data_IF_316442095579
#
_entry.id   IF_316442095579
#
_cell.length_a   1.000
_cell.length_b   1.000
_cell.length_c   1.000
_cell.angle_alpha   90.00
_cell.angle_beta   90.00
_cell.angle_gamma   90.00
#
_symmetry.space_group_name_H-M   'P 1'
#
loop_
_entity.id
_entity.type
_entity.pdbx_description
1 polymer ?
#
# COMPACT_ATOMS: atom_id res chain seq x y z
N UNK A 1 -3.80 27.39 -14.41
CA UNK A 1 -3.95 27.37 -13.02
C UNK A 1 -4.01 25.71 -12.27
N UNK A 2 -5.37 25.17 -13.41
CA UNK A 2 -5.56 23.88 -13.30
C UNK A 2 -4.61 22.77 -13.54
N UNK A 3 -4.54 22.84 -15.01
CA UNK A 3 -3.11 22.11 -15.81
C UNK A 3 -1.79 22.23 -15.09
N UNK A 4 -1.27 23.68 -14.83
CA UNK A 4 -0.13 23.39 -14.00
C UNK A 4 0.17 22.59 -12.89
N UNK A 5 -1.16 22.55 -11.94
CA UNK A 5 -1.61 21.65 -10.44
C UNK A 5 -1.61 20.11 -11.04
N UNK A 6 -2.22 19.80 -12.24
CA UNK A 6 -2.04 18.45 -12.82
C UNK A 6 -0.59 18.18 -13.40
N UNK A 7 -0.24 18.58 -13.57
CA UNK A 7 1.13 18.27 -13.98
C UNK A 7 2.34 18.81 -13.40
N UNK A 8 2.12 19.01 -12.11
CA UNK A 8 3.16 18.97 -10.97
C UNK A 8 2.55 17.90 -10.12
N UNK A 9 1.44 17.20 -10.01
CA UNK A 9 1.31 15.89 -9.36
C UNK A 9 1.85 14.91 -10.00
N UNK A 10 2.35 15.12 -11.03
CA UNK A 10 2.84 13.67 -11.40
C UNK A 10 4.80 13.73 -11.27
N UNK A 11 5.32 15.10 -10.52
CA UNK A 11 6.64 14.63 -10.09
C UNK A 11 7.79 14.85 -9.12
N UNK A 12 8.16 13.51 -8.79
CA UNK A 12 7.77 13.31 -6.97
C UNK A 12 9.54 14.41 -6.47
N UNK A 13 10.26 14.90 -7.59
CA UNK A 13 11.46 15.70 -6.93
C UNK A 13 11.57 17.43 -7.32
N UNK A 14 11.45 18.03 -6.70
CA UNK A 14 11.81 19.24 -6.68
C UNK A 14 13.53 19.52 -6.44
N UNK A 15 14.37 19.07 -7.14
CA UNK A 15 16.08 19.14 -7.40
C UNK A 15 15.96 20.83 -7.36
N UNK A 16 16.58 21.44 -6.17
CA UNK A 16 17.06 23.04 -6.77
C UNK A 16 18.40 22.83 -7.30
N UNK A 17 17.89 22.49 -8.89
CA UNK A 17 18.44 22.72 -10.25
C UNK A 17 17.60 23.40 -10.92
N UNK A 18 16.64 23.97 -10.34
CA UNK A 18 15.73 24.67 -11.11
C UNK A 18 15.96 26.51 -11.47
N UNK A 19 17.03 27.02 -10.98
CA UNK A 19 16.79 28.37 -10.38
C UNK A 19 18.07 28.89 -10.85
N UNK A 20 19.15 28.27 -11.58
CA UNK A 20 20.28 29.40 -12.77
C UNK A 20 20.53 28.76 -14.23
N UNK A 21 19.30 27.98 -14.96
CA UNK A 21 19.45 27.52 -16.24
C UNK A 21 19.21 29.00 -17.24
N UNK A 22 19.13 30.47 -16.28
CA UNK A 22 19.10 31.10 -17.19
C UNK A 22 20.46 32.21 -16.51
N UNK A 23 21.48 33.02 -17.52
CA UNK A 23 22.30 34.04 -17.23
C UNK A 23 21.38 35.13 -16.22
N UNK A 24 22.08 35.44 -15.19
CA UNK A 24 21.61 36.60 -14.76
C UNK A 24 21.37 38.26 -15.46
N UNK A 25 19.98 38.50 -15.19
CA UNK A 25 19.98 39.68 -15.77
C UNK A 25 20.33 41.30 -15.09
N UNK A 26 20.98 41.80 -16.06
CA UNK A 26 21.46 42.83 -14.88
C UNK A 26 22.24 42.36 -13.49
N UNK A 27 23.49 41.57 -12.91
CA UNK A 27 23.50 41.17 -12.01
C UNK A 27 22.60 40.14 -10.93
N UNK A 28 21.46 40.35 -11.34
CA UNK A 28 20.28 39.99 -10.80
C UNK A 28 18.88 38.69 -11.17
N UNK A 29 18.89 37.45 -9.97
CA UNK A 29 17.91 36.26 -10.65
C UNK A 29 17.40 36.83 -10.97
N UNK A 30 16.40 36.24 -12.33
CA UNK A 30 15.38 36.70 -13.26
C UNK A 30 14.24 36.11 -12.98
N UNK A 31 14.13 35.38 -11.47
CA UNK A 31 13.01 34.40 -11.48
C UNK A 31 12.30 35.49 -10.06
N UNK A 32 11.01 35.56 -10.77
CA UNK A 32 10.10 36.57 -9.58
C UNK A 32 8.77 35.80 -8.85
N UNK A 33 8.93 34.18 -9.18
CA UNK A 33 7.54 33.56 -8.63
C UNK A 33 8.66 32.45 -8.46
N UNK A 34 7.75 31.92 -7.34
CA UNK A 34 8.25 30.09 -6.77
C UNK A 34 6.85 29.66 -6.26
N UNK A 35 6.10 28.79 -7.18
CA UNK A 35 5.16 28.24 -6.29
C UNK A 35 5.81 26.30 -6.08
N UNK A 36 5.73 25.96 -5.15
CA UNK A 36 5.59 25.06 -4.45
C UNK A 36 4.59 24.08 -4.15
N UNK A 37 3.98 22.57 -4.40
CA UNK A 37 3.09 22.66 -4.18
C UNK A 37 3.55 21.12 -3.42
N UNK A 38 3.00 20.19 -2.38
CA UNK A 38 3.37 19.14 -1.72
C UNK A 38 2.91 19.01 -0.12
N UNK A 39 2.74 18.36 0.36
CA UNK A 39 2.68 17.46 1.50
C UNK A 39 3.70 16.58 2.07
N UNK A 40 3.83 17.58 3.25
CA UNK A 40 4.85 17.27 4.34
C UNK A 40 4.63 16.59 4.94
N UNK A 41 2.90 15.89 5.37
CA UNK A 41 2.48 14.85 5.96
C UNK A 41 2.59 13.29 5.35
N UNK A 42 2.76 13.24 4.22
CA UNK A 42 3.02 12.25 3.26
C UNK A 42 4.22 11.99 3.28
N UNK A 43 5.06 10.64 2.61
CA UNK A 43 6.06 10.33 2.29
C UNK A 43 6.96 11.26 1.80
N UNK A 44 8.35 11.80 2.52
CA UNK A 44 9.64 12.23 1.56
C UNK A 44 10.22 11.28 0.71
N UNK A 45 10.95 12.06 0.49
CA UNK A 45 11.93 11.65 -0.82
C UNK A 45 12.99 10.44 -0.46
N UNK A 46 12.92 9.41 -1.45
CA UNK A 46 13.30 8.12 -1.19
C UNK A 46 14.83 8.43 -0.66
N UNK A 47 15.88 7.67 0.09
CA UNK A 47 16.83 8.14 0.33
C UNK A 47 17.98 6.07 0.41
N UNK A 48 18.13 6.28 -0.77
CA UNK A 48 18.75 4.48 -0.23
C UNK A 48 19.95 4.33 0.46
N UNK A 49 20.60 5.16 0.62
CA UNK A 49 21.55 5.27 1.82
C UNK A 49 21.11 5.59 2.92
N UNK A 50 20.69 4.92 3.96
CA UNK A 50 20.06 4.48 5.35
C UNK A 50 20.91 5.35 6.44
N UNK A 51 22.18 5.31 6.10
CA UNK A 51 23.31 6.06 6.91
C UNK A 51 23.20 7.75 6.57
N UNK A 52 22.78 8.52 5.43
CA UNK A 52 22.56 9.36 4.82
C UNK A 52 21.45 9.82 5.39
N UNK A 53 20.05 9.33 5.88
CA UNK A 53 18.87 9.54 6.48
C UNK A 53 18.91 9.50 7.22
N UNK A 54 19.28 8.60 8.16
CA UNK A 54 19.36 8.58 10.14
C UNK A 54 20.38 10.03 10.50
N UNK A 55 21.77 9.96 9.90
CA UNK A 55 22.69 10.79 10.32
C UNK A 55 22.83 12.15 9.61
N UNK A 56 22.06 12.33 8.64
CA UNK A 56 21.89 13.80 7.73
C UNK A 56 21.06 14.54 7.73
N UNK A 57 19.88 13.45 7.64
CA UNK A 57 18.38 14.19 7.58
C UNK A 57 18.28 14.25 5.66
N UNK A 58 19.29 13.81 5.09
CA UNK A 58 19.04 13.47 3.73
C UNK A 58 17.94 13.42 3.05
N UNK A 59 16.96 12.83 3.67
CA UNK A 59 14.52 12.51 3.33
C UNK A 59 14.49 14.12 3.18
N UNK A 60 15.25 14.83 3.76
CA UNK A 60 14.14 16.38 4.19
C UNK A 60 13.98 17.32 3.14
N UNK A 61 12.74 17.15 2.40
CA UNK A 61 12.60 18.25 1.45
C UNK A 61 12.75 19.33 1.50
N UNK A 62 12.70 20.28 0.96
CA UNK A 62 13.12 22.03 0.82
C UNK A 62 12.00 22.54 1.35
N UNK A 63 10.96 21.66 0.77
CA UNK A 63 9.62 22.19 1.12
C UNK A 63 8.91 21.76 2.53
N UNK A 64 9.21 20.62 3.44
CA UNK A 64 9.26 20.19 4.44
C UNK A 64 9.86 21.42 5.31
N UNK A 65 11.51 21.93 5.09
CA UNK A 65 12.80 22.47 5.90
C UNK A 65 11.67 23.66 5.64
N UNK A 66 11.15 24.53 4.95
CA UNK A 66 10.35 25.99 4.61
C UNK A 66 9.16 25.89 5.84
N UNK A 67 8.27 25.10 5.81
CA UNK A 67 7.48 24.82 6.25
C UNK A 67 7.37 24.62 7.86
N UNK A 68 8.99 24.03 8.23
CA UNK A 68 9.00 24.03 10.07
C UNK A 68 10.28 25.20 9.93
N UNK A 69 10.31 26.13 9.39
CA UNK A 69 11.18 27.81 9.63
C UNK A 69 9.50 28.16 9.62
N UNK A 70 8.54 27.85 9.33
CA UNK A 70 7.43 28.92 10.05
C UNK A 70 7.03 29.36 8.55
N UNK A 71 7.77 29.16 7.25
CA UNK A 71 7.02 29.75 6.14
C UNK A 71 5.26 29.89 6.06
N UNK A 72 4.95 31.18 5.87
CA UNK A 72 3.26 30.35 5.33
C UNK A 72 2.65 29.84 4.56
N UNK A 73 2.05 28.75 5.13
CA UNK A 73 1.04 27.87 4.13
C UNK A 73 -0.04 27.96 4.26
N UNK A 74 -0.55 27.92 2.64
CA UNK A 74 -1.99 27.89 2.44
C UNK A 74 -2.69 26.50 2.30
N UNK A 75 -3.55 25.55 3.48
CA UNK A 75 -3.69 24.45 3.60
C UNK A 75 -4.86 24.55 3.07
N UNK A 76 -4.87 23.65 1.76
CA UNK A 76 -5.72 23.38 1.08
C UNK A 76 -6.77 22.22 2.31
N UNK A 77 -8.16 22.51 2.47
CA UNK A 77 -8.73 22.01 3.74
C UNK A 77 -10.05 20.91 3.54
N UNK A 78 -10.26 21.02 1.84
CA UNK A 78 -11.46 20.17 1.02
C UNK A 78 -10.96 18.92 -0.06
N UNK A 79 -11.10 17.62 0.55
CA UNK A 79 -10.72 16.49 -0.11
C UNK A 79 -11.58 16.07 -1.19
N UNK A 80 -11.82 15.36 -2.42
CA UNK A 80 -12.72 15.63 -3.54
C UNK A 80 -12.93 13.95 -4.07
N UNK A 81 -12.08 13.25 -3.30
CA UNK A 81 -11.60 11.99 -3.99
C UNK A 81 -12.41 10.71 -3.45
N UNK A 82 -12.21 10.73 -1.87
CA UNK A 82 -12.72 9.24 -1.12
C UNK A 82 -13.80 10.06 -0.38
N UNK A 83 -15.03 8.36 0.35
CA UNK A 83 -15.54 8.78 1.22
C UNK A 83 -15.58 9.46 2.51
N UNK A 84 -16.23 10.16 3.05
CA UNK A 84 -16.00 11.10 4.43
C UNK A 84 -15.71 9.71 5.65
N UNK A 85 -15.80 8.70 5.59
CA UNK A 85 -15.74 7.65 6.36
C UNK A 85 -14.14 7.25 6.30
N UNK A 86 -13.39 6.85 4.92
CA UNK A 86 -12.34 6.57 4.15
C UNK A 86 -11.78 7.58 4.85
N UNK A 87 -12.13 9.41 4.77
CA UNK A 87 -11.42 10.62 5.23
C UNK A 87 -11.11 10.73 6.58
N UNK A 88 -12.22 10.09 7.63
CA UNK A 88 -11.78 9.97 8.78
C UNK A 88 -10.76 9.49 9.38
N UNK A 89 -10.03 8.20 8.84
CA UNK A 89 -8.95 7.64 8.97
C UNK A 89 -7.47 8.14 8.86
N UNK A 90 -7.52 9.58 8.04
CA UNK A 90 -6.53 10.58 7.98
C UNK A 90 -6.89 11.83 7.89
N UNK A 91 -7.50 11.95 8.72
CA UNK A 91 -7.94 13.61 7.96
C UNK A 91 -7.43 14.05 9.57
N UNK A 92 -7.03 13.97 10.68
CA UNK A 92 -6.59 13.99 11.75
C UNK A 92 -4.94 14.36 11.99
N UNK A 93 -4.47 14.30 10.87
CA UNK A 93 -3.31 14.47 10.63
C UNK A 93 -3.50 15.95 9.75
N UNK A 94 -4.22 16.12 9.49
CA UNK A 94 -4.31 17.80 8.86
C UNK A 94 -5.23 18.62 9.59
N UNK A 95 -4.98 20.00 9.37
CA UNK A 95 -5.58 21.37 9.39
C UNK A 95 -7.10 21.42 9.23
N UNK A 96 -7.90 21.09 9.67
CA UNK A 96 -9.19 21.52 9.11
C UNK A 96 -9.95 20.83 8.07
N UNK A 97 -9.10 19.33 7.90
CA UNK A 97 -9.61 18.69 6.51
C UNK A 97 -11.00 18.06 6.86
N UNK A 98 -11.91 18.54 5.66
CA UNK A 98 -13.40 18.10 5.49
C UNK A 98 -13.61 17.70 3.88
N UNK A 99 -14.72 17.56 3.60
CA UNK A 99 -15.45 17.00 2.12
C UNK A 99 -15.56 18.11 1.03
N UNK A 100 -15.57 17.83 -0.60
CA UNK A 100 -16.42 18.90 -1.41
C UNK A 100 -17.34 18.26 -1.15
N UNK A 101 -18.55 19.60 -1.23
CA UNK A 101 -19.95 18.85 -1.81
C UNK A 101 -20.51 17.84 -2.23
N UNK A 102 -19.45 18.18 -3.58
CA UNK A 102 -19.65 16.37 -4.54
C UNK A 102 -19.12 15.21 -3.96
N UNK A 103 -18.31 14.91 -3.08
CA UNK A 103 -18.42 13.72 -2.28
C UNK A 103 -19.50 13.23 -1.13
N UNK A 104 -20.53 13.73 -0.63
CA UNK A 104 -21.67 13.84 -0.28
C UNK A 104 -22.84 13.55 -1.46
N UNK A 105 -22.52 14.31 -2.40
CA UNK A 105 -23.83 14.41 -3.52
C UNK A 105 -24.21 13.30 -4.34
N UNK A 106 -22.39 12.61 -5.06
CA UNK A 106 -22.44 11.97 -6.21
C UNK A 106 -22.84 10.62 -5.35
N UNK A 107 -24.04 9.90 -6.22
CA UNK A 107 -24.33 8.29 -5.72
C UNK A 107 -23.39 7.21 -5.87
N UNK A 108 -21.63 7.27 -6.36
CA UNK A 108 -20.60 6.73 -6.48
C UNK A 108 -20.56 6.53 -4.59
N UNK A 109 -20.96 7.75 -4.15
CA UNK A 109 -20.09 7.40 -2.48
C UNK A 109 -21.31 7.51 -1.97
N UNK A 110 -22.64 7.28 -2.03
CA UNK A 110 -24.03 7.00 -1.25
C UNK A 110 -24.26 5.28 -1.19
N UNK A 111 -23.52 4.49 -2.21
CA UNK A 111 -23.76 3.01 -2.01
C UNK A 111 -22.84 2.80 -1.49
N UNK A 112 -23.10 1.16 -1.10
CA UNK A 112 -22.34 0.33 0.02
C UNK A 112 -20.97 -0.39 -1.03
N UNK A 113 -20.07 -0.79 -0.54
CA UNK A 113 -19.54 -2.32 -0.84
C UNK A 113 -20.44 -3.61 -1.26
N UNK A 114 -20.88 -3.29 -2.22
CA UNK A 114 -21.97 -4.92 -2.84
C UNK A 114 -20.80 -6.12 -1.98
N UNK A 115 -21.50 -6.94 -1.08
CA UNK A 115 -20.85 -8.24 -0.44
C UNK A 115 -20.11 -8.43 0.46
N UNK A 116 -19.95 -6.41 0.65
CA UNK A 116 -19.03 -6.11 2.42
C UNK A 116 -19.69 -5.71 3.24
N UNK A 117 -20.23 -5.89 4.47
CA UNK A 117 -20.91 -5.20 5.60
C UNK A 117 -20.53 -3.94 5.59
N UNK A 118 -18.86 -3.42 5.99
CA UNK A 118 -18.47 -2.06 5.87
C UNK A 118 -17.86 -2.03 4.76
N UNK A 119 -17.84 -0.26 4.44
CA UNK A 119 -16.43 0.44 3.63
C UNK A 119 -15.55 -0.07 4.01
N UNK A 120 -15.20 -0.17 4.98
CA UNK A 120 -13.71 -0.88 5.22
C UNK A 120 -13.83 -1.47 6.35
N UNK A 121 -12.72 -2.30 6.77
CA UNK A 121 -12.25 -2.89 7.73
C UNK A 121 -11.08 -3.46 8.08
N UNK A 122 -10.60 -3.48 9.53
CA UNK A 122 -9.72 -4.08 9.47
C UNK A 122 -9.43 -5.22 10.63
N UNK A 123 -8.89 -6.47 9.78
CA UNK A 123 -9.11 -7.78 9.47
C UNK A 123 -7.95 -8.08 10.66
N UNK A 124 -8.17 -9.01 10.89
CA UNK A 124 -7.36 -9.41 12.67
C UNK A 124 -6.56 -10.76 11.68
N UNK A 125 -5.39 -10.93 11.49
CA UNK A 125 -4.69 -12.38 10.64
C UNK A 125 -3.88 -12.99 12.04
N UNK A 126 -4.71 -14.06 12.61
CA UNK A 126 -3.04 -15.17 13.52
C UNK A 126 -2.41 -15.71 12.78
N UNK A 127 -1.99 -16.38 13.45
CA UNK A 127 -0.70 -17.10 12.92
C UNK A 127 -1.50 -18.38 12.28
N UNK A 128 -0.50 -18.76 10.96
CA UNK A 128 -0.95 -19.98 10.44
C UNK A 128 -0.34 -21.39 10.37
N UNK A 129 -0.50 -22.47 11.12
CA UNK A 129 0.01 -23.37 11.12
C UNK A 129 1.41 -22.76 11.95
N UNK A 130 1.09 -22.24 13.46
CA UNK A 130 2.07 -21.68 13.90
C UNK A 130 2.98 -20.54 13.80
N UNK A 131 3.08 -20.38 12.21
CA UNK A 131 3.89 -19.35 11.81
C UNK A 131 2.83 -17.98 11.75
N UNK A 132 3.49 -17.02 11.45
CA UNK A 132 3.09 -15.57 11.14
C UNK A 132 3.75 -14.91 9.96
N UNK A 133 4.61 -13.89 10.67
CA UNK A 133 5.66 -13.52 9.79
C UNK A 133 6.80 -14.38 9.64
N UNK A 134 7.53 -14.55 8.24
CA UNK A 134 8.39 -15.21 7.61
C UNK A 134 9.30 -14.42 7.00
N UNK A 135 10.45 -15.08 7.04
CA UNK A 135 11.72 -13.68 6.53
C UNK A 135 12.63 -15.13 6.07
N UNK A 136 12.21 -15.29 4.33
CA UNK A 136 13.18 -16.72 4.05
C UNK A 136 14.47 -16.21 3.37
N UNK A 137 14.81 -15.07 3.22
CA UNK A 137 15.59 -14.11 3.20
C UNK A 137 16.19 -12.77 3.93
N UNK A 138 16.86 -12.74 4.32
CA UNK A 138 17.54 -10.96 4.95
C UNK A 138 16.55 -10.45 4.39
N UNK A 139 15.43 -9.36 4.81
CA UNK A 139 14.99 -8.52 4.93
C UNK A 139 13.94 -8.51 4.24
N UNK A 140 13.33 -9.79 3.61
CA UNK A 140 12.54 -10.46 3.30
C UNK A 140 11.45 -10.93 3.71
N UNK A 141 10.80 -9.97 3.84
CA UNK A 141 9.29 -10.31 5.54
C UNK A 141 8.10 -10.38 4.31
N UNK A 142 7.26 -11.59 5.13
CA UNK A 142 6.27 -12.29 4.15
C UNK A 142 5.60 -12.97 5.48
N UNK A 143 4.26 -12.87 4.96
CA UNK A 143 3.03 -13.54 5.93
C UNK A 143 2.10 -14.65 4.98
N UNK A 144 1.91 -15.53 4.94
CA UNK A 144 1.57 -16.56 4.30
C UNK A 144 -0.29 -16.26 4.01
N UNK A 145 -0.47 -16.20 5.35
CA UNK A 145 -1.99 -15.88 6.35
C UNK A 145 -2.77 -14.99 5.29
N UNK A 146 -1.96 -13.96 5.62
CA UNK A 146 -2.25 -12.83 5.19
C UNK A 146 -2.27 -12.47 3.33
N UNK A 147 -1.21 -12.83 3.02
CA UNK A 147 -1.61 -13.19 1.55
C UNK A 147 -2.73 -13.88 1.22
N UNK A 148 -2.97 -15.65 1.04
CA UNK A 148 -3.66 -16.37 1.05
C UNK A 148 -4.95 -15.26 1.44
N UNK A 149 -4.95 -14.97 2.55
CA UNK A 149 -6.72 -13.92 3.22
C UNK A 149 -6.76 -13.36 1.76
N UNK A 150 -5.92 -12.14 1.61
CA UNK A 150 -6.07 -11.19 0.88
C UNK A 150 -6.45 -11.62 -0.89
N UNK A 151 -5.95 -13.10 -0.84
CA UNK A 151 -5.94 -13.54 -2.49
C UNK A 151 -7.74 -14.15 -2.28
N UNK A 152 -7.89 -14.66 -1.86
CA UNK A 152 -9.27 -15.15 -1.24
C UNK A 152 -10.37 -13.94 -1.04
N UNK A 153 -10.21 -13.18 -0.40
CA UNK A 153 -10.77 -11.77 -0.72
C UNK A 153 -11.04 -11.30 -2.01
N UNK A 154 -9.87 -11.30 -2.59
CA UNK A 154 -10.01 -10.90 -4.50
C UNK A 154 -10.74 -11.71 -5.01
N UNK A 155 -10.56 -13.23 -4.91
CA UNK A 155 -11.83 -13.90 -5.31
C UNK A 155 -12.89 -14.34 -5.30
N UNK A 156 -13.34 -13.50 -3.71
CA UNK A 156 -14.43 -13.20 -3.75
C UNK A 156 -15.36 -12.26 -4.91
N UNK A 157 -14.34 -10.85 -4.33
CA UNK A 157 -15.00 -10.02 -5.57
C UNK A 157 -15.11 -9.95 -6.41
N UNK A 158 -14.44 -10.97 -7.23
CA UNK A 158 -14.01 -11.43 -8.70
C UNK A 158 -15.57 -11.68 -8.86
N UNK A 159 -16.03 -13.18 -7.90
CA UNK A 159 -17.20 -13.94 -7.75
C UNK A 159 -18.27 -13.17 -8.12
N UNK A 160 -18.47 -11.91 -7.40
CA UNK A 160 -19.03 -10.96 -7.42
C UNK A 160 -19.76 -10.65 -8.69
N UNK A 161 -18.60 -10.29 -8.75
CA UNK A 161 -18.47 -9.53 -10.62
C UNK A 161 -17.95 -8.08 -10.25
N UNK A 162 -17.10 -7.91 -9.45
CA UNK A 162 -16.06 -6.79 -8.96
C UNK A 162 -15.40 -6.41 -10.64
N UNK A 163 -15.09 -5.49 -11.28
CA UNK A 163 -14.13 -5.46 -12.23
C UNK A 163 -12.57 -5.26 -11.79
N UNK A 164 -11.26 -5.93 -11.95
CA UNK A 164 -10.29 -6.67 -11.49
C UNK A 164 -9.60 -4.78 -11.59
N UNK A 165 -9.59 -4.15 -13.05
CA UNK A 165 -8.97 -2.90 -12.44
C UNK A 165 -9.90 -2.21 -11.88
N UNK A 166 -10.58 -2.06 -10.48
CA UNK A 166 -11.19 -1.24 -9.72
C UNK A 166 -10.43 -2.02 -8.60
N UNK A 167 -10.02 -2.82 -8.41
CA UNK A 167 -9.02 -3.66 -7.20
C UNK A 167 -8.03 -3.25 -7.60
N UNK A 168 -7.02 -2.97 -6.41
CA UNK A 168 -5.70 -2.89 -5.85
C UNK A 168 -5.27 -3.22 -4.75
N UNK A 169 -4.58 -4.43 -5.06
CA UNK A 169 -3.68 -5.07 -3.60
C UNK A 169 -2.63 -4.33 -3.22
N UNK A 170 -2.40 -3.44 -1.87
CA UNK A 170 -1.49 -3.01 -1.27
C UNK A 170 -0.70 -3.59 -0.43
N UNK A 171 1.08 -3.41 -0.24
CA UNK A 171 1.29 -4.04 0.49
C UNK A 171 2.94 -3.30 0.96
N UNK A 172 3.11 -3.51 2.79
CA UNK A 172 4.46 -2.33 3.02
C UNK A 172 5.28 -3.14 2.71
N UNK A 173 5.55 -4.36 2.45
CA UNK A 173 7.00 -5.02 1.89
C UNK A 173 7.38 -6.07 0.67
N UNK A 174 8.28 -5.93 -0.07
CA UNK A 174 8.32 -6.14 -1.62
C UNK A 174 8.80 -8.02 -0.75
N UNK A 175 8.63 -8.52 -0.30
CA UNK A 175 8.52 -10.20 0.06
C UNK A 175 7.22 -10.50 0.01
N UNK A 176 6.48 -9.78 0.23
CA UNK A 176 4.97 -9.53 1.00
C UNK A 176 4.05 -9.99 -0.74
N UNK A 177 4.99 -9.09 -1.29
CA UNK A 177 4.25 -8.75 -2.46
C UNK A 177 4.49 -9.88 -4.18
N UNK A 178 6.02 -9.96 -3.46
CA UNK A 178 6.42 -11.56 -4.62
C UNK A 178 5.34 -12.55 -4.12
N UNK A 179 5.05 -13.04 -3.14
CA UNK A 179 4.20 -13.61 -2.62
C UNK A 179 2.61 -13.74 -2.69
N UNK A 180 2.15 -12.61 -2.38
CA UNK A 180 0.71 -12.29 -3.31
C UNK A 180 0.63 -12.24 -4.71
N UNK A 181 1.58 -12.20 -5.50
CA UNK A 181 1.55 -12.61 -6.73
C UNK A 181 1.83 -13.76 -6.92
N UNK A 182 2.61 -15.09 -6.79
CA UNK A 182 2.65 -16.43 -6.58
C UNK A 182 1.68 -16.56 -6.16
N UNK A 183 0.98 -16.60 -4.95
CA UNK A 183 -0.26 -16.87 -4.25
C UNK A 183 -1.67 -16.74 -5.52
N UNK A 184 -1.83 -15.66 -6.30
CA UNK A 184 -2.41 -15.06 -7.22
C UNK A 184 -2.27 -15.73 -8.26
N UNK A 185 -0.74 -16.49 -9.12
CA UNK A 185 -0.52 -16.93 -9.84
C UNK A 185 -1.15 -18.08 -9.57
N UNK A 186 -0.84 -18.95 -8.99
CA UNK A 186 -1.39 -20.03 -8.37
C UNK A 186 -2.50 -20.34 -8.29
N UNK A 187 -3.02 -19.45 -7.61
CA UNK A 187 -5.09 -19.76 -7.88
C UNK A 187 -6.00 -19.19 -8.34
N UNK A 188 -5.12 -17.92 -9.43
CA UNK A 188 -5.84 -17.47 -10.41
C UNK A 188 -5.94 -17.72 -11.57
N UNK A 189 -4.45 -18.03 -11.98
CA UNK A 189 -4.38 -17.79 -13.31
C UNK A 189 -4.89 -18.49 -14.28
N UNK A 190 -5.37 -19.99 -13.86
CA UNK A 190 -5.64 -21.18 -14.58
C UNK A 190 -7.44 -21.09 -14.84
N UNK A 191 -7.89 -19.29 -13.72
CA UNK A 191 -9.25 -19.58 -13.69
C UNK A 191 -10.02 -18.47 -14.63
N UNK A 192 -10.50 -18.62 -15.98
CA UNK A 192 -11.44 -17.43 -16.73
C UNK A 192 -11.91 -16.64 -15.70
N UNK A 193 -12.87 -16.72 -14.97
CA UNK A 193 -13.87 -16.01 -14.02
C UNK A 193 -13.19 -15.20 -12.97
N UNK A 194 -11.94 -15.52 -12.57
CA UNK A 194 -11.11 -14.25 -11.77
C UNK A 194 -10.26 -13.86 -12.42
N UNK A 195 -9.45 -13.85 -13.08
CA UNK A 195 -8.34 -13.16 -13.69
C UNK A 195 -7.49 -12.71 -12.72
N UNK A 196 -6.58 -11.75 -13.07
CA UNK A 196 -5.65 -11.02 -12.45
C UNK A 196 -6.01 -9.81 -11.94
N UNK A 197 -5.65 -9.17 -10.49
CA UNK A 197 -6.10 -8.23 -9.75
C UNK A 197 -4.66 -7.37 -10.74
N UNK A 198 -5.13 -5.71 -11.24
CA UNK A 198 -4.36 -4.98 -12.09
C UNK A 198 -3.57 -4.30 -11.40
N UNK A 199 -3.30 -4.32 -10.08
CA UNK A 199 -2.20 -3.77 -9.54
C UNK A 199 -1.83 -4.28 -7.83
N UNK A 200 -0.65 -5.23 -8.03
CA UNK A 200 0.24 -5.42 -6.30
C UNK A 200 1.45 -4.56 -6.44
N UNK A 201 0.93 -3.44 -5.37
CA UNK A 201 1.74 -2.51 -5.18
C UNK A 201 2.55 -2.86 -4.41
N UNK A 202 3.80 -2.51 -4.08
CA UNK A 202 4.60 -2.14 -2.84
C UNK A 202 5.13 -0.75 -3.04
N UNK A 203 5.00 -0.47 -1.69
CA UNK A 203 5.98 0.32 -1.24
C UNK A 203 6.85 0.27 -0.35
N UNK A 204 8.23 -0.35 -0.66
CA UNK A 204 9.40 -0.11 -0.16
C UNK A 204 10.76 0.60 -0.66
N UNK A 205 11.68 0.71 -0.03
CA UNK A 205 12.66 0.99 0.09
C UNK A 205 13.69 0.81 1.20
N UNK A 206 12.24 0.94 2.74
CA UNK A 206 13.52 0.54 4.08
C UNK A 206 12.28 0.00 4.61
N UNK A 207 13.07 -1.30 5.32
CA UNK A 207 11.63 -2.34 6.45
C UNK A 207 11.55 -1.72 7.44
N UNK A 208 10.64 -2.05 8.45
CA UNK A 208 10.14 -1.86 10.01
C UNK A 208 9.19 -0.42 9.98
N UNK A 209 9.02 0.17 9.14
CA UNK A 209 8.42 1.88 9.17
C UNK A 209 6.79 1.98 9.34
N UNK A 210 6.25 0.96 9.51
CA UNK A 210 4.44 1.71 9.62
C UNK A 210 4.56 2.22 10.59
N UNK A 211 5.41 2.49 11.52
CA UNK A 211 5.64 3.29 12.77
C UNK A 211 5.58 4.91 12.08
N UNK A 212 6.17 5.40 11.17
CA UNK A 212 6.13 6.17 9.97
C UNK A 212 4.59 6.58 9.98
N UNK A 213 3.85 7.87 10.52
CA UNK A 213 2.73 8.29 10.40
C UNK A 213 2.66 8.65 8.82
N UNK A 214 3.46 8.68 8.33
CA UNK A 214 3.45 9.45 6.81
C UNK A 214 3.49 8.65 5.94
N UNK A 215 3.69 7.16 6.61
CA UNK A 215 3.54 5.78 5.42
C UNK A 215 2.13 5.41 6.17
N UNK A 216 1.76 5.32 7.22
CA UNK A 216 0.39 4.95 7.11
C UNK A 216 -0.60 5.71 7.05
N UNK A 217 -1.02 7.59 6.60
CA UNK A 217 -1.49 8.44 6.05
C UNK A 217 -1.75 8.30 4.70
N UNK A 218 -0.56 7.82 3.96
CA UNK A 218 -0.74 7.57 2.32
C UNK A 218 -1.15 6.05 2.19
N UNK A 219 -0.80 5.20 3.08
CA UNK A 219 -1.66 3.81 2.75
C UNK A 219 -3.14 4.43 2.64
N UNK A 220 -4.08 4.66 4.44
CA UNK A 220 -5.61 4.87 4.33
C UNK A 220 -5.98 5.68 3.26
N UNK A 221 -5.05 6.53 2.69
CA UNK A 221 -5.86 7.73 1.67
C UNK A 221 -5.32 6.80 0.39
N UNK A 222 -5.40 5.92 0.14
CA UNK A 222 -5.54 5.33 -1.39
C UNK A 222 -6.43 5.00 -2.25
N UNK A 223 -7.75 4.76 -1.21
CA UNK A 223 -8.53 4.02 -1.14
C UNK A 223 -9.43 4.70 -1.62
N UNK A 224 -10.75 4.89 -2.68
CA UNK A 224 -12.23 5.84 -3.14
C UNK A 224 -12.67 5.22 -2.32
N UNK A 225 -13.57 4.03 -2.55
CA UNK A 225 -14.93 3.68 -2.20
C UNK A 225 -14.62 2.41 -0.91
N UNK A 226 -13.57 1.72 -0.61
CA UNK A 226 -13.29 0.98 -0.27
C UNK A 226 -11.89 0.62 0.61
N UNK A 227 -11.67 -0.09 1.97
CA UNK A 227 -10.66 -0.48 2.10
C UNK A 227 -10.42 -1.52 3.26
N UNK A 228 -10.03 -3.06 3.33
CA UNK A 228 -9.71 -4.04 3.79
C UNK A 228 -8.40 -3.94 4.20
N UNK A 229 -8.21 -3.93 5.27
CA UNK A 229 -6.61 -4.12 5.93
C UNK A 229 -6.45 -5.66 6.84
N UNK A 230 -5.38 -5.88 6.34
CA UNK A 230 -5.69 -7.85 6.92
C UNK A 230 -3.84 -7.36 7.80
N UNK A 231 -3.86 -7.90 8.42
CA UNK A 231 -2.94 -7.17 9.71
C UNK A 231 -3.07 -8.12 10.83
N UNK A 232 -1.95 -8.86 11.38
CA UNK A 232 -1.97 -8.73 13.25
C UNK A 232 -2.19 -7.69 14.13
N UNK A 233 -3.32 -7.43 14.64
CA UNK A 233 -3.72 -6.43 15.26
C UNK A 233 -3.81 -6.31 16.60
N UNK A 234 -2.40 -6.97 17.05
CA UNK A 234 -1.60 -6.97 18.48
C UNK A 234 -0.54 -6.57 18.18
N UNK A 235 -0.03 -6.19 17.01
CA UNK A 235 1.19 -5.79 16.35
C UNK A 235 1.62 -4.44 16.94
N UNK A 236 -0.16 -3.64 16.24
CA UNK A 236 0.08 -2.38 16.16
C UNK A 236 -1.03 -1.64 17.11
N UNK A 237 -1.99 -2.19 18.19
CA UNK A 237 -2.19 -1.77 19.55
C UNK A 237 -0.81 -0.99 19.90
N UNK A 238 -0.11 -1.41 20.53
CA UNK A 238 0.50 -1.01 21.36
C UNK A 238 1.74 0.55 20.70
N UNK A 239 1.19 0.70 19.43
CA UNK A 239 1.75 1.53 18.56
C UNK A 239 1.17 2.71 18.42
N UNK A 240 2.02 3.71 19.79
CA UNK A 240 1.42 4.98 20.26
C UNK A 240 1.02 6.22 18.55
N UNK A 241 2.16 6.24 17.52
CA UNK A 241 2.31 6.90 16.36
C UNK A 241 0.66 6.73 15.62
N UNK A 242 0.34 5.15 15.62
CA UNK A 242 -0.52 4.33 15.01
C UNK A 242 -2.09 4.77 15.52
N UNK A 243 -1.93 5.19 17.02
CA UNK A 243 -3.42 4.93 17.61
C UNK A 243 -4.41 6.20 17.14
N UNK A 244 -4.35 7.08 16.86
CA UNK A 244 -5.21 7.75 16.07
C UNK A 244 -6.37 7.17 15.14
N UNK A 245 -5.52 5.83 14.48
CA UNK A 245 -5.96 5.04 12.90
C UNK A 245 -6.54 4.47 13.73
N UNK A 246 -5.86 3.50 14.34
CA UNK A 246 -6.16 2.37 14.79
C UNK A 246 -7.08 2.42 15.65
N UNK A 247 -7.92 3.14 16.72
CA UNK A 247 -8.72 3.51 17.83
C UNK A 247 -10.19 3.92 16.47
N UNK A 248 -10.07 4.18 15.67
CA UNK A 248 -11.16 4.02 14.70
C UNK A 248 -11.45 2.53 13.86
N UNK A 249 -10.28 2.09 13.06
CA UNK A 249 -10.40 1.04 12.71
C UNK A 249 -10.83 -0.11 13.39
N UNK A 250 -10.19 -0.24 14.83
CA UNK A 250 -10.94 -1.11 16.03
C UNK A 250 -12.14 -0.74 16.29
N UNK A 251 -13.05 0.49 16.15
CA UNK A 251 -14.36 0.57 16.46
C UNK A 251 -15.35 -0.62 15.48
N UNK A 252 -14.46 -1.49 14.79
CA UNK A 252 -15.31 -2.10 14.01
C UNK A 252 -14.91 -3.23 14.16
N UNK A 253 -15.50 -4.68 13.84
CA UNK A 253 -15.24 -5.93 14.03
C UNK A 253 -14.35 -6.03 13.40
N UNK A 254 -12.94 -7.18 14.04
CA UNK A 254 -12.07 -7.53 13.33
C UNK A 254 -11.98 -8.69 12.47
N UNK A 255 -12.90 -9.52 12.63
CA UNK A 255 -13.67 -10.66 11.54
C UNK A 255 -13.70 -9.97 9.90
N UNK A 256 -14.03 -10.43 9.16
CA UNK A 256 -13.89 -10.22 7.90
C UNK A 256 -15.85 -10.39 7.90
N UNK A 257 -16.66 -9.56 7.61
CA UNK A 257 -18.06 -9.66 7.37
C UNK A 257 -18.78 -9.40 6.17
N UNK A 258 -19.04 -10.48 5.59
CA UNK A 258 -19.11 -10.43 4.15
C UNK A 258 -20.98 -10.85 4.04
N UNK A 259 -21.51 -10.69 2.46
CA UNK A 259 -22.48 -10.53 2.42
C UNK A 259 -22.87 -11.03 0.94
N UNK A 260 -23.01 -12.59 0.55
CA UNK A 260 -22.77 -13.02 -0.74
C UNK A 260 -23.73 -12.90 -1.39
N UNK A 261 -24.95 -12.61 -0.70
CA UNK A 261 -26.53 -12.14 -1.57
C UNK A 261 -26.08 -10.99 -2.78
N UNK A 262 -25.36 -9.88 -2.45
CA UNK A 262 -25.24 -8.86 -3.47
C UNK A 262 -24.00 -9.07 -4.09
N UNK A 263 -24.67 -8.62 -5.60
CA UNK A 263 -24.18 -8.96 -6.87
C UNK A 263 -23.40 -7.10 -6.92
N UNK A 264 -22.08 -6.80 -7.63
CA UNK A 264 -21.57 -6.00 -7.47
C UNK A 264 -22.39 -4.95 -8.48
N UNK A 265 -23.17 -5.25 -9.81
CA UNK A 265 -23.67 -4.62 -10.72
C UNK A 265 -25.10 -4.43 -10.19
N UNK A 266 -26.04 -4.94 -9.21
CA UNK A 266 -27.04 -4.76 -8.70
C UNK A 266 -27.47 -4.35 -7.49
N UNK A 267 -26.32 -3.93 -6.58
CA UNK A 267 -26.83 -3.73 -5.26
C UNK A 267 -27.04 -2.26 -5.53
N UNK A 268 -28.46 -1.96 -4.44
CA UNK A 268 -29.23 -0.60 -4.17
C UNK A 268 -28.40 -0.03 -2.99
N UNK A 269 -28.02 -0.75 -1.93
CA UNK A 269 -27.90 -0.76 -0.70
C UNK A 269 -26.96 0.94 -0.51
N UNK A 270 -27.50 1.79 0.08
CA UNK A 270 -26.31 2.34 0.78
C UNK A 270 -25.78 2.22 1.74
N UNK A 271 -24.83 2.96 2.05
CA UNK A 271 -23.63 2.89 3.35
C UNK A 271 -24.56 3.23 4.46
N UNK A 272 -25.48 3.47 4.98
CA UNK A 272 -26.46 4.08 6.39
C UNK A 272 -26.99 2.95 6.05
N UNK A 273 -27.47 1.88 4.80
CA UNK A 273 -28.27 1.19 5.66
C UNK A 273 -28.59 -0.12 6.64
N UNK A 274 -29.06 -0.53 7.50
CA UNK A 274 -28.93 -1.49 8.33
C UNK A 274 -29.19 -2.86 7.68
N UNK A 275 -28.05 -4.19 7.42
CA UNK A 275 -28.00 -5.31 7.21
C UNK A 275 -28.69 -5.85 8.44
N UNK A 276 -29.49 -7.04 8.49
CA UNK A 276 -30.23 -7.82 9.35
C UNK A 276 -28.84 -9.10 9.56
N UNK A 277 -29.10 -9.44 10.62
CA UNK A 277 -27.76 -10.67 11.04
C UNK A 277 -27.54 -11.87 10.30
N UNK A 278 -29.01 -11.54 9.42
CA UNK A 278 -28.69 -13.17 9.12
C UNK A 278 -28.41 -13.11 7.41
N UNK A 279 -28.15 -11.87 6.39
CA UNK A 279 -26.87 -11.89 5.46
C UNK A 279 -26.53 -11.58 5.36
N UNK A 280 -25.56 -11.52 7.06
CA UNK A 280 -24.10 -11.00 7.10
C UNK A 280 -23.33 -12.38 7.66
N UNK A 281 -22.54 -12.64 6.96
CA UNK A 281 -21.53 -13.69 7.23
C UNK A 281 -20.19 -13.83 7.84
N UNK A 282 -19.82 -14.38 8.62
CA UNK A 282 -18.44 -13.37 9.27
C UNK A 282 -17.51 -14.60 9.31
N UNK A 283 -16.72 -14.22 8.83
CA UNK A 283 -15.44 -15.35 8.64
C UNK A 283 -14.31 -14.90 9.75
N UNK A 284 -14.10 -16.03 10.41
CA UNK A 284 -13.26 -15.80 11.46
C UNK A 284 -11.54 -15.63 11.29
N UNK A 285 -11.27 -16.49 10.06
CA UNK A 285 -9.90 -16.70 9.74
C UNK A 285 -9.58 -16.78 8.12
N UNK A 286 -8.54 -16.91 7.78
CA UNK A 286 -8.38 -17.22 6.27
C UNK A 286 -8.25 -18.60 5.80
N UNK A 287 -8.34 -20.03 6.79
CA UNK A 287 -8.95 -21.04 6.35
C UNK A 287 -10.31 -21.00 5.88
N UNK A 288 -11.06 -20.21 6.76
CA UNK A 288 -12.66 -20.42 6.58
C UNK A 288 -12.79 -19.55 5.37
N UNK A 289 -12.21 -18.23 5.10
CA UNK A 289 -12.25 -17.29 3.78
C UNK A 289 -12.09 -18.27 2.37
N UNK A 290 -10.88 -19.48 2.69
CA UNK A 290 -10.83 -20.41 1.49
C UNK A 290 -11.29 -21.02 1.37
N UNK A 291 -11.91 -21.74 1.96
CA UNK A 291 -13.12 -22.92 1.90
C UNK A 291 -14.37 -21.96 1.53
N UNK A 292 -14.78 -21.22 2.19
CA UNK A 292 -16.09 -20.11 1.37
C UNK A 292 -15.99 -20.04 -0.10
N UNK A 293 -14.80 -18.99 -0.58
CA UNK A 293 -14.77 -18.95 -1.77
C UNK A 293 -14.18 -20.29 -2.34
N UNK A 294 -13.96 -20.74 -2.29
CA UNK A 294 -14.01 -22.31 -2.95
C UNK A 294 -15.40 -22.98 -3.24
N UNK A 295 -16.01 -23.21 -2.22
CA UNK A 295 -17.88 -23.58 -2.09
C UNK A 295 -18.52 -22.57 -3.18
N UNK A 296 -18.33 -20.94 -2.62
CA UNK A 296 -18.64 -19.99 -3.60
C UNK A 296 -18.83 -19.82 -5.09
N UNK A 297 -17.19 -20.82 -5.27
CA UNK A 297 -17.14 -20.86 -6.46
C UNK A 297 -17.70 -21.52 -7.42
N UNK A 298 -17.84 -23.08 -6.65
CA UNK A 298 -18.68 -23.74 -7.11
C UNK A 298 -20.23 -23.32 -7.47
N UNK A 299 -20.85 -22.80 -6.59
CA UNK A 299 -22.05 -22.39 -6.92
C UNK A 299 -22.24 -21.42 -7.84
N UNK A 300 -21.00 -20.59 -8.25
CA UNK A 300 -21.29 -19.29 -9.20
C UNK A 300 -21.17 -20.07 -10.47
N UNK A 301 -20.18 -21.27 -10.16
CA UNK A 301 -20.06 -21.72 -11.85
C UNK A 301 -21.45 -22.81 -12.32
N UNK A 302 -22.03 -23.85 -11.43
CA UNK A 302 -23.06 -24.24 -11.62
C UNK A 302 -24.55 -23.11 -11.93
N UNK A 303 -24.73 -21.80 -11.23
CA UNK A 303 -25.47 -21.17 -11.58
C UNK A 303 -25.41 -20.30 -13.05
N UNK A 304 -24.10 -19.94 -13.34
CA UNK A 304 -23.80 -19.57 -14.95
C UNK A 304 -23.53 -20.72 -15.50
N UNK A 305 -23.49 -22.05 -15.85
CA UNK A 305 -24.03 -22.93 -16.95
C UNK A 305 -25.36 -23.55 -16.96
N UNK A 306 -26.18 -22.97 -15.81
CA UNK A 306 -27.60 -23.14 -15.99
C UNK A 306 -27.97 -21.89 -16.56
N UNK A 307 -27.92 -20.78 -16.14
CA UNK A 307 -28.68 -19.47 -16.57
C UNK A 307 -27.70 -18.76 -17.25
N UNK A 308 -26.64 -18.84 -17.65
CA UNK A 308 -25.81 -17.84 -18.48
C UNK A 308 -24.78 -18.88 -19.54
N UNK A 309 -25.18 -19.86 -20.46
CA UNK A 309 -24.25 -20.75 -21.02
C UNK A 309 -23.62 -20.13 -21.83
N UNK A 310 -24.13 -19.39 -22.60
CA UNK A 310 -22.82 -18.43 -23.65
C UNK A 310 -21.50 -17.66 -22.85
N UNK A 311 -22.42 -17.05 -21.67
CA UNK A 311 -21.35 -16.53 -21.08
C UNK A 311 -20.02 -17.44 -20.51
N UNK A 312 -20.73 -18.70 -20.08
CA UNK A 312 -19.80 -19.38 -19.41
C UNK A 312 -18.93 -19.99 -20.90
N UNK A 313 -19.47 -20.30 -21.92
CA UNK A 313 -18.63 -20.50 -23.30
C UNK A 313 -17.36 -19.23 -23.60
N UNK A 314 -18.05 -18.77 -23.88
CA UNK A 314 -17.27 -17.59 -24.21
C UNK A 314 -15.50 -17.50 -23.01
N UNK A 315 -15.65 -17.33 -21.92
CA UNK A 315 -15.12 -16.97 -20.86
C UNK A 315 -14.03 -18.28 -21.10
N UNK A 316 -14.68 -19.63 -21.22
CA UNK A 316 -13.76 -20.73 -21.25
C UNK A 316 -12.79 -20.91 -22.44
N UNK A 317 -13.86 -20.92 -23.75
CA UNK A 317 -12.46 -20.37 -24.48
C UNK A 317 -11.57 -19.63 -25.49
N UNK A 318 -12.02 -18.28 -24.23
CA UNK A 318 -10.50 -17.01 -24.19
C UNK A 318 -9.82 -17.59 -23.88
N UNK A 319 -9.39 -18.44 -22.85
CA UNK A 319 -8.11 -19.13 -21.48
C UNK A 319 -7.68 -20.17 -22.25
N UNK A 320 -8.50 -21.30 -23.48
CA UNK A 320 -7.92 -22.15 -24.41
C UNK A 320 -6.35 -20.99 -25.46
N UNK A 321 -7.24 -19.78 -25.76
CA UNK A 321 -6.23 -19.05 -26.19
C UNK A 321 -5.14 -18.21 -25.34
N UNK A 322 -5.19 -17.79 -24.44
CA UNK A 322 -3.66 -17.01 -23.53
C UNK A 322 -3.31 -18.55 -22.81
N UNK A 323 -3.93 -19.19 -22.92
CA UNK A 323 -2.53 -20.28 -22.23
C UNK A 323 -1.51 -21.11 -22.83
N UNK A 324 -2.00 -20.88 -24.40
CA UNK A 324 -1.33 -21.03 -25.60
C UNK A 324 0.23 -20.16 -25.70
N UNK A 325 -0.39 -18.46 -25.17
CA UNK A 325 0.42 -17.50 -25.95
C UNK A 325 1.64 -17.41 -23.94
N UNK A 326 0.57 -17.88 -22.86
CA UNK A 326 1.61 -17.90 -21.93
C UNK A 326 3.06 -18.93 -21.76
N UNK A 327 2.65 -20.23 -22.62
CA UNK A 327 3.54 -20.96 -22.91
C UNK A 327 4.88 -20.62 -23.25
N UNK A 328 4.83 -19.25 -24.25
CA UNK A 328 5.51 -19.16 -25.23
C UNK A 328 6.87 -17.82 -24.01
N UNK A 329 5.83 -17.20 -23.18
CA UNK A 329 5.99 -16.33 -22.28
C UNK A 329 6.98 -16.77 -21.05
N UNK A 330 7.15 -18.27 -20.64
CA UNK A 330 7.93 -18.85 -19.67
C UNK A 330 9.44 -19.00 -19.84
N UNK A 331 9.68 -19.18 -21.85
CA UNK A 331 10.88 -18.83 -22.27
C UNK A 331 12.09 -17.59 -21.68
N UNK A 332 11.13 -16.69 -21.61
CA UNK A 332 11.52 -15.17 -21.21
C UNK A 332 11.59 -14.86 -19.98
N UNK A 333 10.58 -15.39 -19.00
CA UNK A 333 10.26 -14.69 -18.16
C UNK A 333 11.68 -15.67 -17.03
N UNK A 334 12.00 -16.63 -17.61
CA UNK A 334 13.42 -17.49 -16.36
C UNK A 334 14.46 -17.04 -16.88
N UNK A 335 15.05 -16.34 -18.16
CA UNK A 335 15.95 -15.48 -18.63
C UNK A 335 15.95 -14.50 -17.34
N UNK A 336 14.63 -13.70 -17.46
CA UNK A 336 15.05 -12.51 -16.81
C UNK A 336 14.83 -12.72 -15.31
N UNK A 337 14.13 -13.27 -14.91
CA UNK A 337 15.07 -14.34 -13.11
C UNK A 337 16.25 -14.01 -12.57
N UNK A 338 16.73 -15.01 -13.42
CA UNK A 338 18.59 -15.06 -13.42
C UNK A 338 19.09 -13.80 -13.51
N UNK A 339 18.86 -12.73 -14.63
CA UNK A 339 19.48 -11.71 -14.99
C UNK A 339 18.80 -10.53 -14.27
N UNK A 340 18.40 -10.80 -12.99
CA UNK A 340 17.86 -9.59 -12.22
C UNK A 340 18.27 -9.92 -11.05
N UNK A 341 18.57 -11.11 -10.79
CA UNK A 341 19.68 -11.17 -9.30
C UNK A 341 20.94 -11.36 -9.69
N UNK A 342 21.60 -11.71 -10.88
CA UNK A 342 23.29 -11.64 -11.41
C UNK A 342 23.51 -9.88 -11.56
N UNK A 343 22.50 -9.41 -12.25
CA UNK A 343 22.83 -7.86 -12.57
C UNK A 343 22.77 -7.08 -11.46
N UNK A 344 22.15 -7.19 -10.28
CA UNK A 344 22.12 -6.14 -8.98
C UNK A 344 23.57 -6.27 -8.03
N UNK A 345 24.52 -7.72 -8.68
CA UNK A 345 25.47 -7.96 -7.75
C UNK A 345 26.82 -8.02 -8.87
N UNK A 346 26.97 -7.45 -10.07
CA UNK A 346 28.10 -7.21 -10.29
C UNK A 346 27.88 -5.79 -11.54
N UNK A 347 27.90 -5.12 -10.87
CA UNK A 347 27.90 -3.02 -11.10
C UNK A 347 28.11 -2.77 -10.40
N UNK A 348 29.51 -2.88 -9.77
CA UNK A 348 30.76 -2.21 -9.80
C UNK A 348 31.66 -3.27 -9.24
N UNK A 349 32.61 -3.56 -10.18
CA UNK A 349 34.15 -3.42 -10.13
C UNK A 349 34.50 -2.31 -11.51
N UNK A 350 35.00 -1.53 -11.02
CA UNK A 350 35.73 -0.16 -10.87
C UNK A 350 37.04 0.11 -10.07
N UNK A 351 38.22 -1.03 -10.41
CA UNK A 351 39.47 -0.58 -9.66
C UNK A 351 39.51 0.33 -8.72
N UNK A 352 39.35 1.13 -7.73
CA UNK A 352 40.53 1.73 -6.98
C UNK A 352 41.07 0.95 -5.63
N UNK A 353 42.19 0.16 -5.51
CA UNK A 353 42.76 -0.29 -4.51
C UNK A 353 43.15 0.95 -3.53
N UNK A 354 42.22 1.17 -2.30
CA UNK A 354 42.33 1.40 -1.10
C UNK A 354 42.73 0.41 0.10
N UNK A 355 43.73 0.50 0.90
CA UNK A 355 43.82 -0.40 2.24
C UNK A 355 43.65 -0.26 3.05
N UNK A 356 42.80 -1.43 3.66
CA UNK A 356 41.61 -1.40 4.77
C UNK A 356 42.84 -1.51 6.19
N UNK A 357 43.03 -0.86 6.66
CA UNK A 357 43.69 -0.65 7.53
C UNK A 357 42.69 -0.97 9.53
N UNK A 358 42.90 -2.30 9.63
CA UNK A 358 42.19 -3.10 10.57
C UNK A 358 41.89 -1.72 11.84
N UNK A 359 40.98 -1.37 12.21
CA UNK A 359 40.98 -0.79 13.46
C UNK A 359 40.06 -1.98 14.18
N UNK A 360 40.66 -2.96 15.17
CA UNK A 360 40.21 -3.42 16.46
C UNK A 360 39.26 -2.90 17.57
N UNK A 361 38.31 -3.34 17.47
CA UNK A 361 37.34 -3.30 18.25
C UNK A 361 38.15 -3.50 20.12
N UNK A 362 38.28 -2.34 20.36
CA UNK A 362 38.74 -2.65 21.96
C UNK A 362 38.19 -2.87 22.72
N UNK A 363 37.77 -3.74 23.81
CA UNK A 363 36.83 -4.00 24.48
C UNK A 363 36.67 -3.02 25.82
N UNK A 364 35.98 -2.04 25.73
CA UNK A 364 35.75 -1.61 27.53
C UNK A 364 35.63 -2.37 28.49
N UNK A 365 36.46 -2.93 29.01
CA UNK A 365 36.32 -3.00 30.71
C UNK A 365 36.74 -2.18 31.75
N UNK A 366 35.51 -2.00 32.49
CA UNK A 366 35.67 -1.43 33.71
C UNK A 366 36.93 -1.69 34.75
N UNK A 367 37.41 -0.16 34.72
CA UNK A 367 38.65 0.31 35.82
C UNK A 367 38.93 1.47 35.84
N UNK A 368 38.91 3.03 35.85
CA UNK A 368 39.50 3.76 36.05
C UNK A 368 39.06 5.07 37.14
N UNK A 369 39.43 5.26 38.17
CA UNK A 369 38.86 5.92 39.34
C UNK A 369 39.30 7.20 39.28
N UNK A 370 38.45 8.52 39.43
CA UNK A 370 38.71 9.89 39.44
C UNK A 370 40.13 10.02 39.94
N UNK A 371 40.39 11.69 39.40
CA UNK A 371 40.84 12.62 39.91
C UNK A 371 41.11 14.02 38.36
N UNK A 372 40.76 15.04 38.75
CA UNK A 372 41.36 16.06 39.01
C UNK A 372 42.39 16.35 37.84
N UNK A 373 42.26 17.66 37.12
CA UNK A 373 42.21 18.73 37.28
C UNK A 373 41.50 20.16 36.27
N UNK A 374 41.19 20.98 37.26
CA UNK A 374 40.63 22.49 36.45
C UNK A 374 42.24 22.88 35.75
N UNK A 375 42.22 23.61 34.83
CA UNK A 375 42.96 24.83 34.93
C UNK A 375 42.56 25.63 33.87
N UNK A 376 42.04 26.87 34.17
CA UNK A 376 41.74 27.92 33.58
C UNK A 376 42.74 29.12 32.55
N UNK A 377 42.49 29.23 31.70
CA UNK A 377 42.91 30.39 30.90
C UNK A 377 41.50 30.95 30.28
#
# INVERSE_FOLDING_TARGET
MRELIERAIHRKSVTIRTKTSKNPENGHNRLKRWIMIGDHHQLPPVIKNITFQKFSNMEQSLFTRFVRLGVPTIDLDAQGRARPSLCSLYKWRYKNLGDLAHVSALPEYQFANSGFRFDYQLINVDDFNGVGESEPVPYFYQNLAEAEYVVATFMYMRLLGYPAERITILTTYNGQKHLIRDVVKQRCASNPFIGFPQNTLVRTKTVGHIRDVRRLVVALSRARLGLYVFSRVSLFQNCYELSNAFKLLTQRPLYLHIVPTEEYLNSIRKVTDSLPDDQTVVIENMSQMVQFVYQFYQQKIDEWKTHKPEMFERLVDRTADSSAAEAMDETKATAETIDEVITEDNKDEGEEEEEDEEMAFEKLTEDDTGKEDIVVD
#
